data_IF_889510098609
#
_entry.id   IF_889510098609
#
_cell.length_a   1.000
_cell.length_b   1.000
_cell.length_c   1.000
_cell.angle_alpha   90.00
_cell.angle_beta   90.00
_cell.angle_gamma   90.00
#
_symmetry.space_group_name_H-M   'P 1'
#
loop_
_entity.id
_entity.type
_entity.pdbx_description
1 polymer ?
#
# COMPACT_ATOMS: atom_id res chain seq x y z
N UNK A 1 17.69 -22.56 9.73
CA UNK A 1 18.74 -23.48 8.67
C UNK A 1 17.98 -24.85 9.40
N UNK A 2 18.12 -25.43 10.22
CA UNK A 2 17.35 -26.71 10.09
C UNK A 2 16.07 -27.00 9.70
N UNK A 3 15.54 -26.03 9.06
CA UNK A 3 14.41 -25.68 8.33
C UNK A 3 13.87 -26.18 6.86
N UNK A 4 15.08 -25.97 6.37
CA UNK A 4 15.53 -26.02 4.94
C UNK A 4 16.15 -27.24 4.76
N UNK A 5 17.56 -28.02 5.55
CA UNK A 5 18.17 -28.90 5.58
C UNK A 5 17.98 -30.81 6.45
N UNK A 6 17.48 -31.56 5.36
CA UNK A 6 17.70 -32.93 6.30
C UNK A 6 18.58 -32.50 7.35
N UNK A 7 18.51 -33.76 8.24
CA UNK A 7 19.80 -33.78 9.31
C UNK A 7 21.00 -34.11 8.58
N UNK A 8 21.11 -35.28 7.34
CA UNK A 8 22.08 -35.39 6.78
C UNK A 8 22.71 -34.01 5.88
N UNK A 9 21.83 -33.55 5.44
CA UNK A 9 22.12 -32.33 4.70
C UNK A 9 22.72 -31.10 5.41
N UNK A 10 22.18 -31.42 6.46
CA UNK A 10 22.62 -30.35 7.85
C UNK A 10 24.04 -30.10 8.48
N UNK A 11 24.66 -31.67 7.94
CA UNK A 11 25.47 -32.30 8.98
C UNK A 11 26.34 -32.01 7.78
N UNK A 12 26.22 -32.31 6.73
CA UNK A 12 27.39 -32.32 5.31
C UNK A 12 27.48 -30.39 5.80
N UNK A 13 26.46 -29.61 5.45
CA UNK A 13 27.03 -28.54 5.64
C UNK A 13 27.61 -27.72 6.17
N UNK A 14 27.65 -28.55 7.68
CA UNK A 14 28.51 -27.96 8.98
C UNK A 14 29.40 -28.86 9.02
N UNK A 15 29.91 -29.59 8.58
CA UNK A 15 31.40 -30.18 8.08
C UNK A 15 30.73 -31.42 9.51
N UNK A 16 29.95 -32.10 9.90
CA UNK A 16 29.57 -33.02 10.94
C UNK A 16 30.00 -34.37 10.26
N UNK A 17 30.18 -35.11 11.12
CA UNK A 17 29.78 -36.66 11.03
C UNK A 17 28.39 -37.14 10.95
N UNK A 18 28.18 -38.18 10.09
CA UNK A 18 26.74 -38.64 10.21
C UNK A 18 26.15 -39.03 11.57
N UNK A 19 25.07 -38.88 11.37
CA UNK A 19 24.51 -38.65 13.06
C UNK A 19 25.06 -38.68 14.59
N UNK A 20 25.85 -37.89 14.22
CA UNK A 20 26.55 -36.13 15.23
C UNK A 20 25.31 -36.06 16.07
N UNK A 21 25.48 -36.02 17.52
CA UNK A 21 25.34 -35.24 18.52
C UNK A 21 24.77 -34.12 18.60
N UNK A 22 25.60 -33.03 17.42
CA UNK A 22 25.36 -31.82 17.19
C UNK A 22 24.64 -32.04 16.41
N UNK A 23 23.80 -32.97 15.46
CA UNK A 23 22.43 -32.52 14.90
C UNK A 23 21.55 -32.70 15.33
N UNK A 24 21.70 -33.63 16.19
CA UNK A 24 20.25 -33.74 17.43
C UNK A 24 19.74 -32.32 18.13
N UNK A 25 20.41 -31.93 18.66
CA UNK A 25 20.59 -30.42 19.18
C UNK A 25 19.61 -29.39 18.26
N UNK A 26 19.93 -28.98 17.08
CA UNK A 26 19.09 -28.58 16.26
C UNK A 26 17.78 -28.99 15.29
N UNK A 27 17.58 -30.48 15.45
CA UNK A 27 16.55 -31.32 15.02
C UNK A 27 15.48 -31.64 15.60
N UNK A 28 15.64 -31.51 17.35
CA UNK A 28 14.45 -31.91 18.24
C UNK A 28 12.78 -30.82 17.88
N UNK A 29 13.62 -29.23 16.88
CA UNK A 29 12.46 -28.51 16.73
C UNK A 29 11.71 -29.06 15.80
N UNK A 30 11.85 -30.04 14.91
CA UNK A 30 11.35 -30.33 14.09
C UNK A 30 10.12 -31.40 13.78
N UNK A 31 9.60 -31.83 14.90
CA UNK A 31 8.13 -32.45 15.18
C UNK A 31 6.93 -31.64 15.36
N UNK A 32 7.37 -30.50 15.57
CA UNK A 32 6.03 -29.50 15.39
C UNK A 32 5.70 -29.08 13.91
N UNK A 33 7.08 -28.66 13.78
CA UNK A 33 7.06 -28.59 12.11
C UNK A 33 6.26 -29.98 10.93
N UNK A 34 7.21 -30.80 11.43
CA UNK A 34 6.19 -32.12 10.70
C UNK A 34 5.17 -32.61 10.52
N UNK A 35 4.25 -31.96 12.48
CA UNK A 35 2.81 -32.04 12.48
C UNK A 35 2.45 -31.11 11.58
N UNK A 36 2.99 -29.88 10.96
CA UNK A 36 2.26 -28.59 10.72
C UNK A 36 2.25 -29.04 8.67
N UNK A 37 3.52 -29.61 8.48
CA UNK A 37 3.93 -29.78 7.18
C UNK A 37 2.72 -31.44 6.62
N UNK A 38 2.90 -32.03 7.14
CA UNK A 38 1.34 -32.82 7.41
C UNK A 38 0.04 -32.76 7.38
N UNK A 39 -0.16 -31.40 8.57
CA UNK A 39 -1.76 -31.30 8.32
C UNK A 39 -2.23 -30.66 6.95
N UNK A 40 -0.62 -29.37 6.48
CA UNK A 40 -0.84 -28.89 4.63
C UNK A 40 -0.84 -29.97 4.04
N UNK A 41 -0.04 -30.88 3.82
CA UNK A 41 0.09 -31.77 2.79
C UNK A 41 -1.39 -32.80 2.78
N UNK A 42 -2.18 -33.04 3.86
CA UNK A 42 -3.53 -33.41 3.79
C UNK A 42 -4.57 -32.60 3.61
N UNK A 43 -4.32 -31.06 3.51
CA UNK A 43 -5.28 -29.99 3.03
C UNK A 43 -5.87 -29.76 4.54
N UNK A 44 -5.41 -30.17 5.30
CA UNK A 44 -6.35 -29.37 6.94
C UNK A 44 -5.31 -28.40 7.63
N UNK A 45 -4.45 -28.00 7.14
CA UNK A 45 -4.38 -26.75 7.61
C UNK A 45 -3.68 -26.09 6.47
N UNK A 46 -4.52 -24.59 6.09
CA UNK A 46 -4.73 -23.75 4.77
C UNK A 46 -2.97 -22.84 5.18
N UNK A 47 -1.81 -22.46 4.16
CA UNK A 47 -0.75 -21.93 4.42
C UNK A 47 -1.24 -20.58 4.59
N UNK A 48 -0.39 -20.15 6.11
CA UNK A 48 -0.70 -19.02 6.56
C UNK A 48 0.12 -17.91 5.56
N UNK A 49 -0.70 -17.08 4.58
CA UNK A 49 -0.23 -16.33 3.73
C UNK A 49 0.45 -15.65 5.01
N UNK A 50 1.75 -15.43 4.99
CA UNK A 50 1.70 -13.95 5.95
C UNK A 50 2.22 -12.90 5.28
N UNK A 51 1.05 -12.66 4.65
CA UNK A 51 0.53 -11.22 3.55
C UNK A 51 0.80 -10.11 4.75
N UNK A 52 1.99 -9.88 6.00
CA UNK A 52 2.45 -8.84 6.54
C UNK A 52 3.74 -7.86 5.88
N UNK A 53 4.31 -8.87 4.83
CA UNK A 53 5.03 -7.78 3.76
C UNK A 53 4.01 -6.30 3.05
N UNK A 54 4.49 -5.55 3.73
CA UNK A 54 4.26 -3.98 3.11
C UNK A 54 4.61 -4.26 1.84
N UNK A 55 3.45 -4.19 1.14
CA UNK A 55 3.88 -4.47 -0.93
C UNK A 55 3.79 -3.30 -1.29
N UNK A 56 5.00 -2.64 -2.08
CA UNK A 56 4.97 -1.54 -3.07
C UNK A 56 3.73 -1.49 -3.73
N UNK A 57 3.04 -0.28 -3.90
CA UNK A 57 2.04 0.12 -4.57
C UNK A 57 2.96 0.50 -6.04
N UNK A 58 1.91 0.03 -7.09
CA UNK A 58 2.64 0.61 -8.78
C UNK A 58 1.32 1.65 -9.08
N UNK A 59 2.43 2.64 -9.73
CA UNK A 59 1.60 3.61 -10.27
C UNK A 59 0.78 3.38 -11.59
N UNK A 60 -0.80 3.45 -11.51
CA UNK A 60 -1.36 2.85 -12.77
C UNK A 60 -0.81 3.77 -14.30
N UNK A 61 -0.76 5.05 -14.07
CA UNK A 61 -0.04 5.97 -14.95
C UNK A 61 1.37 5.81 -15.64
N UNK A 62 2.49 5.40 -14.74
CA UNK A 62 3.41 5.76 -15.11
C UNK A 62 4.51 4.65 -14.55
N UNK A 63 3.87 3.27 -13.89
CA UNK A 63 4.52 2.07 -13.64
C UNK A 63 5.11 1.87 -12.51
N UNK A 64 5.84 2.71 -12.10
CA UNK A 64 6.89 3.51 -11.09
C UNK A 64 6.19 2.73 -9.87
N UNK A 65 6.90 2.10 -9.12
CA UNK A 65 6.86 1.08 -7.78
C UNK A 65 6.79 2.45 -6.69
N UNK A 66 5.90 2.78 -5.93
CA UNK A 66 6.03 3.70 -4.97
C UNK A 66 6.04 2.81 -3.76
N UNK A 67 5.91 3.86 -2.13
CA UNK A 67 6.43 3.25 -0.83
C UNK A 67 4.93 2.78 -0.47
N UNK A 68 4.65 1.82 -0.11
CA UNK A 68 3.07 1.02 0.37
C UNK A 68 1.84 2.47 0.86
N UNK A 69 2.75 3.33 1.67
CA UNK A 69 1.86 4.37 2.29
C UNK A 69 2.15 5.77 1.50
N UNK A 70 2.67 5.46 0.34
CA UNK A 70 2.65 6.78 -0.83
C UNK A 70 1.14 7.03 -1.13
N UNK A 71 1.24 8.25 -0.35
CA UNK A 71 -0.31 9.35 -1.40
C UNK A 71 -0.01 9.84 -2.48
N UNK A 72 0.74 9.76 -3.09
CA UNK A 72 0.87 10.44 -4.31
C UNK A 72 2.41 9.93 -5.04
N UNK A 73 2.62 9.24 -6.50
CA UNK A 73 3.31 8.67 -7.52
C UNK A 73 4.47 10.43 -7.00
N UNK A 74 5.81 9.19 -6.88
CA UNK A 74 6.90 10.24 -6.77
C UNK A 74 7.59 10.73 -8.00
N UNK A 75 7.04 9.68 -9.13
CA UNK A 75 7.40 10.57 -10.77
C UNK A 75 6.67 11.24 -10.84
N UNK A 76 5.37 10.61 -11.48
CA UNK A 76 4.73 11.57 -12.16
C UNK A 76 3.66 12.60 -11.14
N UNK A 77 3.37 12.33 -10.16
CA UNK A 77 2.47 13.08 -8.88
C UNK A 77 0.97 13.00 -9.66
N UNK A 78 0.81 11.49 -9.48
CA UNK A 78 -0.38 11.34 -9.65
C UNK A 78 -1.08 10.28 -8.09
N UNK A 79 -2.12 10.94 -7.81
CA UNK A 79 -2.50 10.82 -6.73
C UNK A 79 -3.09 9.02 -6.79
N UNK A 80 -2.20 8.37 -5.54
CA UNK A 80 -2.53 6.89 -5.39
C UNK A 80 -3.60 6.17 -4.19
N UNK A 81 -3.62 7.26 -3.14
CA UNK A 81 -4.38 7.05 -2.18
C UNK A 81 -6.15 7.66 -3.24
N UNK A 82 -7.11 6.76 -2.96
CA UNK A 82 -8.72 6.66 -3.49
C UNK A 82 -9.41 8.01 -2.14
N UNK A 83 -9.26 8.32 -1.07
CA UNK A 83 -9.43 8.66 0.05
C UNK A 83 -8.96 10.57 -0.42
N UNK A 84 -7.51 10.77 -0.64
CA UNK A 84 -6.93 11.89 -0.62
C UNK A 84 -7.36 12.03 -1.76
N UNK A 85 -7.78 11.34 -3.20
CA UNK A 85 -8.24 11.80 -4.29
C UNK A 85 -9.85 12.36 -4.30
N UNK A 86 -10.49 11.87 -3.41
CA UNK A 86 -11.84 12.55 -3.37
C UNK A 86 -11.87 13.58 -2.21
N UNK A 87 -10.78 13.87 -1.24
CA UNK A 87 -10.90 14.98 -0.87
C UNK A 87 -10.52 16.44 -1.23
N UNK A 88 -9.65 16.09 -1.82
CA UNK A 88 -8.82 17.25 -3.18
C UNK A 88 -10.44 17.11 -3.70
N UNK A 89 -10.75 16.56 -4.57
CA UNK A 89 -11.98 17.18 -5.75
C UNK A 89 -13.05 17.71 -4.60
N UNK A 90 -13.38 17.44 -3.56
CA UNK A 90 -14.39 17.81 -2.78
C UNK A 90 -13.87 19.52 -2.56
N UNK A 91 -12.77 19.40 -2.20
CA UNK A 91 -12.26 20.68 -1.64
C UNK A 91 -12.21 22.10 -2.85
N UNK A 92 -12.01 21.44 -4.09
CA UNK A 92 -11.50 21.96 -5.15
C UNK A 92 -13.11 22.57 -5.94
N UNK A 93 -13.47 21.45 -5.62
CA UNK A 93 -15.73 21.80 -5.63
C UNK A 93 -15.80 23.16 -5.18
N UNK A 94 -15.60 23.05 -3.38
CA UNK A 94 -16.12 24.05 -2.71
C UNK A 94 -15.00 25.03 -3.02
N UNK A 95 -14.15 25.88 -3.74
CA UNK A 95 -13.78 26.63 -3.89
C UNK A 95 -14.23 27.04 -5.40
N UNK A 96 -14.67 26.43 -6.09
CA UNK A 96 -15.26 26.39 -7.43
C UNK A 96 -17.02 27.23 -7.43
N UNK A 97 -17.33 26.25 -6.59
CA UNK A 97 -18.70 27.20 -6.17
C UNK A 97 -18.61 28.80 -5.26
N UNK A 98 -17.72 28.97 -4.41
CA UNK A 98 -17.09 30.01 -3.83
C UNK A 98 -16.97 31.55 -5.06
N UNK A 99 -15.78 30.91 -5.79
CA UNK A 99 -15.54 31.58 -6.86
C UNK A 99 -16.88 32.03 -7.77
N UNK A 100 -17.48 30.73 -8.35
CA UNK A 100 -18.89 31.37 -8.92
C UNK A 100 -19.62 32.19 -8.13
N UNK A 101 -19.97 31.70 -7.02
CA UNK A 101 -20.65 33.15 -6.07
C UNK A 101 -20.48 34.42 -5.70
N UNK A 102 -19.03 34.87 -6.05
CA UNK A 102 -18.14 35.80 -5.90
C UNK A 102 -18.49 36.50 -7.40
N UNK A 103 -18.32 35.96 -8.23
CA UNK A 103 -18.60 36.47 -9.63
C UNK A 103 -20.14 36.86 -9.93
N UNK A 104 -20.88 35.87 -9.50
CA UNK A 104 -21.98 36.49 -9.80
C UNK A 104 -23.01 38.06 -9.28
N UNK A 105 -22.44 37.59 -7.89
CA UNK A 105 -21.87 38.96 -7.05
C UNK A 105 -21.24 40.19 -7.51
N UNK A 106 -20.11 40.26 -7.83
CA UNK A 106 -19.71 41.33 -8.44
C UNK A 106 -20.30 41.90 -10.10
N UNK A 107 -21.10 40.65 -10.61
CA UNK A 107 -21.93 41.42 -11.74
C UNK A 107 -22.96 42.14 -11.68
N UNK A 108 -23.65 41.49 -10.66
CA UNK A 108 -25.11 42.29 -9.73
C UNK A 108 -24.14 43.92 -9.32
N UNK A 109 -23.08 43.90 -9.09
CA UNK A 109 -22.72 45.51 -8.15
C UNK A 109 -22.48 46.18 -9.39
N UNK A 110 -21.98 45.40 -10.78
CA UNK A 110 -21.05 46.13 -11.72
C UNK A 110 -22.56 46.77 -12.87
N UNK A 111 -23.58 46.09 -12.77
CA UNK A 111 -24.62 46.18 -13.34
C UNK A 111 -25.53 47.45 -12.76
N UNK A 112 -25.78 47.31 -11.40
CA UNK A 112 -25.94 48.59 -10.84
C UNK A 112 -25.34 49.55 -10.27
N UNK A 113 -23.99 49.75 -11.30
CA UNK A 113 -23.08 50.27 -11.33
C UNK A 113 -23.50 51.75 -12.94
N UNK A 114 -23.42 50.56 -13.42
CA UNK A 114 -23.65 50.69 -15.27
C UNK A 114 -24.81 51.61 -15.35
N UNK A 115 -26.01 50.93 -14.71
CA UNK A 115 -27.71 51.11 -14.75
C UNK A 115 -27.45 52.72 -13.96
N UNK A 116 -26.88 53.01 -12.12
CA UNK A 116 -27.09 54.34 -11.61
C UNK A 116 -26.16 55.32 -12.57
N UNK A 117 -24.75 55.20 -13.29
CA UNK A 117 -24.49 55.95 -14.23
C UNK A 117 -24.99 56.73 -16.16
N UNK A 118 -26.67 56.33 -15.96
CA UNK A 118 -26.86 56.65 -17.01
C UNK A 118 -27.18 58.14 -16.58
N UNK A 119 -26.73 59.06 -17.68
CA UNK A 119 -26.53 60.94 -17.11
C UNK A 119 -27.87 61.39 -17.33
N UNK A 120 -28.55 61.63 -16.23
CA UNK A 120 -29.86 62.64 -16.46
C UNK A 120 -29.32 64.06 -17.29
N UNK A 121 -29.73 64.19 -18.80
CA UNK A 121 -29.34 65.15 -19.32
C UNK A 121 -27.84 65.11 -20.42
#
# INVERSE_FOLDING_TARGET
MAKVLTEARLELYAGWVQGSRMARRYVHFSARDLEEAILQLHGLQEEEKHDAMLKAVECPRCKTRNRPDAAICCVCGLVLNKELAIKIEEGERKKDEAIIARIERLERLVRSLLDGKSPSQ
#
